data_IF_786008300641
#
_entry.id   IF_786008300641
#
_cell.length_a   1.000
_cell.length_b   1.000
_cell.length_c   1.000
_cell.angle_alpha   90.00
_cell.angle_beta   90.00
_cell.angle_gamma   90.00
#
_symmetry.space_group_name_H-M   'P 1'
#
loop_
_entity.id
_entity.type
_entity.pdbx_description
1 polymer ?
#
# COMPACT_ATOMS: atom_id res chain seq x y z
N UNK A 1 -34.50 -1.23 48.72
CA UNK A 1 -33.73 -0.85 49.60
C UNK A 1 -32.31 0.06 49.04
N UNK A 2 -32.49 1.28 48.66
CA UNK A 2 -31.75 2.12 48.30
C UNK A 2 -31.09 2.89 48.90
N UNK A 3 -29.86 3.47 48.40
CA UNK A 3 -29.17 4.65 49.24
C UNK A 3 -28.56 5.99 47.86
N UNK A 4 -29.48 6.49 48.08
CA UNK A 4 -28.78 7.71 47.26
C UNK A 4 -27.64 8.76 48.01
N UNK A 5 -26.34 8.97 46.95
CA UNK A 5 -25.27 9.69 47.63
C UNK A 5 -25.41 10.57 47.31
N UNK A 6 -25.33 11.81 47.71
CA UNK A 6 -25.92 13.49 47.18
C UNK A 6 -24.28 13.68 47.03
N UNK A 7 -24.02 14.54 46.36
CA UNK A 7 -23.01 15.25 45.82
C UNK A 7 -22.77 17.02 46.23
N UNK A 8 -22.37 17.05 47.71
CA UNK A 8 -21.92 18.53 47.70
C UNK A 8 -21.40 19.32 47.05
N UNK A 9 -21.86 20.75 46.89
CA UNK A 9 -21.32 21.71 45.64
C UNK A 9 -20.55 22.90 46.89
N UNK A 10 -19.34 22.73 46.47
CA UNK A 10 -18.80 23.59 47.83
C UNK A 10 -18.89 24.83 46.67
N UNK A 11 -19.62 26.28 47.12
CA UNK A 11 -19.53 27.14 46.72
C UNK A 11 -18.30 28.44 47.03
N UNK A 12 -17.27 28.82 46.27
CA UNK A 12 -16.34 29.48 46.69
C UNK A 12 -16.98 30.93 46.60
N UNK A 13 -16.93 31.95 47.48
CA UNK A 13 -16.71 33.59 47.80
C UNK A 13 -16.16 34.17 46.96
N UNK A 14 -15.80 35.23 46.44
CA UNK A 14 -14.73 36.26 45.94
C UNK A 14 -14.70 37.41 46.94
N UNK A 15 -13.45 37.13 47.23
CA UNK A 15 -12.73 38.06 48.53
C UNK A 15 -12.38 39.24 47.79
N UNK A 16 -13.28 40.74 48.39
CA UNK A 16 -12.49 41.68 48.00
C UNK A 16 -11.72 42.13 48.92
N UNK A 17 -10.41 43.12 47.87
CA UNK A 17 -8.87 43.84 47.92
C UNK A 17 -9.70 45.49 48.29
N UNK A 18 -9.39 46.04 49.29
CA UNK A 18 -9.16 47.53 48.94
C UNK A 18 -8.33 48.46 48.23
N UNK A 19 -8.74 49.51 48.06
CA UNK A 19 -8.30 50.83 46.87
C UNK A 19 -7.61 51.38 47.59
N UNK A 20 -5.75 51.04 47.81
CA UNK A 20 -5.61 52.93 48.10
C UNK A 20 -4.56 52.93 47.41
N UNK A 21 -5.05 54.51 46.76
CA UNK A 21 -4.41 55.57 45.80
C UNK A 21 -2.97 55.74 46.60
N UNK A 22 -2.00 55.80 45.61
CA UNK A 22 -0.09 56.84 45.99
C UNK A 22 -0.10 56.72 44.42
N UNK A 23 -0.14 57.99 44.09
CA UNK A 23 0.66 58.62 43.39
C UNK A 23 2.14 58.73 42.93
N UNK A 24 2.93 58.09 42.11
CA UNK A 24 4.40 58.66 42.45
C UNK A 24 4.31 58.86 41.20
N UNK A 25 5.36 60.17 40.29
CA UNK A 25 5.35 60.74 39.10
C UNK A 25 6.71 60.10 38.97
N UNK A 26 7.17 59.65 38.05
CA UNK A 26 8.19 58.61 38.20
C UNK A 26 8.37 59.13 36.35
N UNK A 27 9.16 59.81 35.53
CA UNK A 27 10.01 59.83 34.47
C UNK A 27 10.20 59.24 33.71
N UNK A 28 9.25 59.03 32.26
CA UNK A 28 9.54 57.87 31.17
C UNK A 28 10.48 57.99 30.70
N UNK A 29 11.47 57.60 30.67
CA UNK A 29 12.49 57.50 29.69
C UNK A 29 11.93 56.28 28.72
N UNK A 30 11.74 57.06 27.43
CA UNK A 30 11.26 55.90 25.97
C UNK A 30 12.30 55.37 25.58
N UNK A 31 12.77 54.45 26.22
CA UNK A 31 14.15 53.69 25.21
C UNK A 31 13.51 52.60 24.01
N UNK A 32 13.55 53.70 22.91
CA UNK A 32 13.04 53.27 21.20
C UNK A 32 14.10 52.33 21.45
N UNK A 33 13.26 50.88 21.53
CA UNK A 33 14.41 49.36 21.64
C UNK A 33 13.74 49.46 19.94
N UNK A 34 14.70 49.64 18.99
CA UNK A 34 14.64 49.67 17.50
C UNK A 34 14.77 48.21 17.19
N UNK A 35 13.37 47.27 17.24
CA UNK A 35 13.76 45.91 16.95
C UNK A 35 14.14 46.01 15.50
N UNK A 36 14.84 45.64 14.92
CA UNK A 36 15.83 45.22 13.84
C UNK A 36 14.81 43.73 13.62
N UNK A 37 13.95 43.68 12.84
CA UNK A 37 13.75 41.99 11.94
C UNK A 37 14.89 42.17 10.90
N UNK A 38 15.80 41.19 11.77
CA UNK A 38 16.46 40.38 10.80
C UNK A 38 15.44 39.49 9.70
N UNK A 39 14.66 39.87 8.90
CA UNK A 39 14.43 38.93 7.95
C UNK A 39 15.56 37.81 7.74
N UNK A 40 15.56 37.12 8.24
CA UNK A 40 16.56 36.04 7.91
C UNK A 40 15.96 35.45 6.28
N UNK A 41 16.34 35.90 5.38
CA UNK A 41 16.12 35.45 4.15
C UNK A 41 16.40 33.57 3.96
N UNK A 42 15.25 32.77 4.21
CA UNK A 42 15.63 31.71 3.74
C UNK A 42 16.84 31.10 2.86
N UNK A 43 17.59 30.08 3.33
CA UNK A 43 18.13 29.80 2.08
C UNK A 43 16.63 28.53 1.50
N UNK A 44 17.09 28.46 0.21
CA UNK A 44 16.51 27.61 -0.69
C UNK A 44 17.19 27.07 -1.82
N UNK A 45 16.60 25.88 -2.05
CA UNK A 45 17.39 25.21 -2.34
C UNK A 45 16.57 24.61 -3.78
N UNK A 46 17.21 25.08 -5.25
CA UNK A 46 16.66 24.77 -6.37
C UNK A 46 17.05 23.65 -7.02
N UNK A 47 16.33 22.99 -7.21
CA UNK A 47 16.75 21.09 -8.12
C UNK A 47 17.10 21.73 -9.83
N UNK A 48 16.48 22.57 -10.14
CA UNK A 48 16.61 22.52 -11.44
C UNK A 48 15.71 22.03 -12.51
N UNK A 49 15.04 21.04 -11.78
CA UNK A 49 14.11 20.37 -12.42
C UNK A 49 12.59 21.24 -12.46
N UNK A 50 11.64 21.05 -13.91
CA UNK A 50 10.66 20.83 -13.79
C UNK A 50 9.96 20.06 -13.91
N UNK A 51 9.06 19.32 -12.83
CA UNK A 51 8.21 18.26 -12.46
C UNK A 51 6.54 18.52 -13.41
N UNK A 52 6.19 17.72 -14.03
CA UNK A 52 5.26 17.08 -14.39
C UNK A 52 4.30 17.24 -13.29
N UNK A 53 2.48 18.08 -13.31
CA UNK A 53 1.61 17.99 -12.51
C UNK A 53 1.41 17.08 -12.39
N UNK A 54 1.03 16.35 -10.73
CA UNK A 54 0.96 15.01 -10.35
C UNK A 54 -0.71 15.07 -11.05
N UNK A 55 -1.16 14.07 -11.65
CA UNK A 55 -2.75 13.77 -11.76
C UNK A 55 -3.90 13.75 -10.53
N UNK A 56 -4.37 14.38 -10.20
CA UNK A 56 -5.10 14.46 -9.18
C UNK A 56 -6.02 13.27 -9.11
N UNK A 57 -5.86 12.50 -8.35
CA UNK A 57 -6.95 11.07 -7.95
C UNK A 57 -8.19 10.99 -6.81
N UNK A 58 -8.85 10.87 -7.00
CA UNK A 58 -10.04 10.85 -6.24
C UNK A 58 -10.02 9.48 -5.33
N UNK A 59 -8.97 9.15 -3.97
CA UNK A 59 -8.92 8.18 -2.87
C UNK A 59 -10.91 7.92 -2.90
N UNK A 60 -10.75 6.22 -2.59
CA UNK A 60 -11.92 5.72 -2.15
C UNK A 60 -12.56 5.85 -0.61
N UNK A 61 -13.72 5.89 -0.27
CA UNK A 61 -14.62 6.19 0.99
C UNK A 61 -13.68 5.66 2.41
N UNK A 62 -12.92 4.35 1.76
CA UNK A 62 -11.83 3.71 3.10
C UNK A 62 -10.52 3.29 2.46
N UNK A 63 -9.62 2.71 2.78
CA UNK A 63 -8.62 2.47 2.35
C UNK A 63 -8.65 1.44 2.00
N UNK A 64 -9.84 1.10 1.12
CA UNK A 64 -10.25 -0.64 0.65
C UNK A 64 -10.76 -0.46 -0.59
N UNK A 65 -11.01 0.75 -0.63
CA UNK A 65 -12.24 0.79 -1.58
C UNK A 65 -11.64 1.72 -2.57
N UNK A 66 -11.68 1.59 -4.35
CA UNK A 66 -11.25 2.23 -5.11
C UNK A 66 -11.04 3.06 -5.69
N UNK A 67 -9.77 3.78 -6.09
CA UNK A 67 -9.69 5.43 -6.40
C UNK A 67 -10.30 5.13 -7.27
N UNK A 68 -10.33 6.38 -7.67
CA UNK A 68 -10.91 7.16 -9.54
C UNK A 68 -10.79 6.65 -10.89
N UNK A 69 -8.96 6.63 -10.39
CA UNK A 69 -8.31 5.43 -11.20
C UNK A 69 -7.79 4.35 -11.86
N UNK A 70 -8.99 3.59 -10.99
CA UNK A 70 -8.27 1.92 -10.50
C UNK A 70 -9.54 1.48 -11.82
N UNK A 71 -8.89 0.48 -12.38
CA UNK A 71 -10.00 -0.61 -13.18
C UNK A 71 -10.48 -1.58 -12.00
N UNK A 72 -11.82 -1.99 -12.00
CA UNK A 72 -12.36 -2.62 -11.14
C UNK A 72 -12.33 -3.72 -12.04
N UNK A 73 -12.04 -4.95 -11.50
CA UNK A 73 -11.55 -6.34 -12.03
C UNK A 73 -12.63 -7.03 -11.66
N UNK A 74 -13.05 -7.02 -9.93
CA UNK A 74 -14.35 -7.56 -9.83
C UNK A 74 -15.23 -6.65 -8.68
N UNK A 75 -16.51 -6.10 -8.77
CA UNK A 75 -17.25 -5.45 -7.66
C UNK A 75 -18.13 -6.32 -7.08
N UNK A 76 -18.41 -7.72 -6.95
CA UNK A 76 -18.83 -8.50 -6.40
C UNK A 76 -19.93 -9.34 -7.20
N UNK A 77 -20.32 -8.58 -8.61
CA UNK A 77 -21.18 -9.22 -9.76
C UNK A 77 -20.94 -9.57 -11.09
N UNK A 78 -19.99 -8.54 -11.45
CA UNK A 78 -19.40 -9.66 -12.62
C UNK A 78 -18.21 -10.25 -13.10
N UNK A 79 -17.90 -11.21 -13.68
CA UNK A 79 -16.41 -11.53 -14.26
C UNK A 79 -16.18 -11.20 -15.64
N UNK A 80 -16.70 -10.56 -16.27
CA UNK A 80 -16.19 -10.30 -17.52
C UNK A 80 -15.39 -9.97 -17.99
N UNK A 81 -14.36 -9.41 -16.99
CA UNK A 81 -13.14 -8.74 -17.14
C UNK A 81 -12.22 -10.20 -17.00
N UNK A 82 -12.69 -10.79 -16.80
CA UNK A 82 -11.88 -12.65 -16.43
C UNK A 82 -11.86 -13.99 -18.02
N UNK A 83 -11.55 -13.85 -17.94
CA UNK A 83 -11.04 -15.20 -18.84
C UNK A 83 -11.05 -16.51 -17.92
N UNK A 84 -12.26 -17.86 -18.89
CA UNK A 84 -11.88 -19.05 -17.83
C UNK A 84 -12.71 -19.42 -17.00
N UNK A 85 -14.03 -17.86 -16.26
CA UNK A 85 -14.56 -17.75 -15.25
C UNK A 85 -16.00 -18.82 -15.22
N UNK A 86 -16.05 -19.54 -15.98
CA UNK A 86 -17.11 -20.16 -15.99
C UNK A 86 -17.48 -20.51 -14.61
N UNK A 87 -16.79 -21.14 -14.77
CA UNK A 87 -16.89 -22.23 -13.60
C UNK A 87 -16.59 -21.62 -12.17
N UNK A 88 -16.30 -20.30 -12.08
CA UNK A 88 -16.25 -19.86 -10.57
C UNK A 88 -17.35 -19.12 -10.40
N UNK A 89 -18.10 -19.49 -9.34
CA UNK A 89 -19.51 -19.04 -9.09
C UNK A 89 -19.26 -17.42 -8.27
N UNK A 90 -19.94 -16.73 -8.80
CA UNK A 90 -20.54 -15.29 -8.31
C UNK A 90 -21.66 -15.53 -7.61
N UNK A 91 -21.79 -15.18 -6.08
CA UNK A 91 -22.53 -15.03 -5.14
C UNK A 91 -22.47 -14.41 -3.86
N UNK A 92 -23.68 -13.72 -3.38
CA UNK A 92 -23.94 -12.85 -2.37
C UNK A 92 -22.49 -11.38 -2.17
N UNK A 93 -21.92 -10.62 -3.74
CA UNK A 93 -20.85 -10.24 -3.45
C UNK A 93 -19.31 -10.74 -4.00
N UNK A 94 -19.44 -11.66 -3.72
CA UNK A 94 -17.93 -12.58 -3.80
C UNK A 94 -18.04 -13.84 -4.99
N UNK A 95 -16.52 -14.21 -5.09
CA UNK A 95 -16.14 -15.08 -6.00
C UNK A 95 -15.92 -15.87 -5.57
N UNK A 96 -16.15 -17.48 -5.94
CA UNK A 96 -15.68 -18.59 -5.43
C UNK A 96 -15.49 -19.50 -6.72
N UNK A 97 -14.03 -19.95 -6.11
CA UNK A 97 -12.73 -21.02 -6.82
C UNK A 97 -14.00 -22.02 -7.44
N UNK A 98 -13.87 -22.17 -8.90
CA UNK A 98 -13.96 -22.86 -9.48
C UNK A 98 -13.42 -23.85 -10.28
N UNK A 99 -13.27 -24.45 -11.14
CA UNK A 99 -12.45 -25.06 -11.70
C UNK A 99 -11.19 -24.79 -12.52
N UNK A 100 -10.39 -24.85 -12.41
CA UNK A 100 -8.86 -24.15 -13.51
C UNK A 100 -8.58 -22.20 -12.99
N UNK A 101 -7.28 -22.19 -13.42
CA UNK A 101 -7.17 -20.78 -13.19
C UNK A 101 -7.67 -20.02 -13.96
N UNK A 102 -8.54 -18.54 -13.58
CA UNK A 102 -8.71 -17.41 -14.37
C UNK A 102 -8.02 -16.43 -14.39
N UNK A 103 -7.99 -15.69 -15.26
CA UNK A 103 -6.72 -14.60 -15.73
C UNK A 103 -7.83 -13.39 -16.69
N UNK A 104 -6.89 -12.05 -15.95
CA UNK A 104 -8.10 -10.95 -16.55
C UNK A 104 -7.27 -10.92 -17.85
N UNK A 105 -8.38 -10.17 -18.77
CA UNK A 105 -8.65 -9.67 -19.97
C UNK A 105 -7.64 -8.41 -20.30
N UNK A 106 -7.59 -8.05 -19.76
CA UNK A 106 -6.53 -6.84 -19.44
C UNK A 106 -5.05 -6.94 -19.10
N UNK A 107 -4.29 -6.42 -19.44
CA UNK A 107 -2.92 -6.86 -19.24
C UNK A 107 -2.08 -5.87 -18.28
N UNK A 108 -1.35 -6.07 -17.22
CA UNK A 108 -0.69 -4.95 -16.01
C UNK A 108 0.74 -5.22 -16.08
N UNK A 109 1.24 -3.92 -16.07
CA UNK A 109 2.86 -4.06 -16.03
C UNK A 109 2.78 -3.59 -14.21
N UNK A 110 3.67 -2.34 -14.41
CA UNK A 110 3.93 -1.87 -12.51
C UNK A 110 2.70 -1.48 -12.40
N UNK A 111 1.99 -1.87 -10.87
CA UNK A 111 0.71 -1.37 -10.80
C UNK A 111 0.27 -1.76 -9.06
N UNK A 112 -0.45 -1.40 -8.82
CA UNK A 112 -1.03 -1.59 -7.25
C UNK A 112 -2.29 -2.30 -7.44
N UNK A 113 -2.30 -3.87 -7.02
CA UNK A 113 -3.60 -4.91 -6.72
C UNK A 113 -4.02 -4.45 -5.63
N UNK A 114 -5.33 -4.36 -5.27
CA UNK A 114 -6.22 -4.45 -4.01
C UNK A 114 -7.29 -6.01 -4.21
N UNK A 115 -7.12 -6.98 -3.20
CA UNK A 115 -7.98 -7.85 -3.05
C UNK A 115 -8.52 -8.10 -1.70
N UNK A 116 -9.99 -8.48 -1.53
CA UNK A 116 -9.88 -9.24 -0.35
C UNK A 116 -10.32 -10.98 -0.83
N UNK A 117 -9.74 -11.83 0.25
CA UNK A 117 -10.08 -13.23 -0.18
C UNK A 117 -10.33 -13.83 1.18
N UNK A 118 -10.95 -14.91 1.22
CA UNK A 118 -11.37 -15.49 2.64
C UNK A 118 -11.32 -17.01 2.36
N UNK A 119 -10.45 -17.77 3.42
CA UNK A 119 -10.46 -19.43 3.30
C UNK A 119 -11.75 -19.83 3.80
N UNK A 120 -11.64 -20.99 3.22
CA UNK A 120 -13.07 -21.89 3.55
C UNK A 120 -13.46 -21.91 5.11
N UNK A 121 -14.58 -21.88 5.11
CA UNK A 121 -15.44 -22.55 6.68
C UNK A 121 -16.93 -23.24 6.16
N UNK A 122 -15.98 -24.08 7.02
CA UNK A 122 -15.30 -24.95 7.65
C UNK A 122 -13.90 -25.16 7.12
N UNK A 123 -12.59 -25.12 8.03
CA UNK A 123 -11.61 -25.43 7.27
C UNK A 123 -11.12 -26.91 7.20
N UNK A 124 -11.10 -27.34 6.19
CA UNK A 124 -10.58 -28.40 5.82
C UNK A 124 -9.34 -28.66 4.89
N UNK A 125 -8.24 -30.06 5.35
CA UNK A 125 -7.38 -30.11 5.07
C UNK A 125 -6.19 -29.61 6.42
N UNK A 126 -4.42 -29.92 5.75
CA UNK A 126 -3.48 -29.33 6.40
C UNK A 126 -2.30 -28.88 5.34
N UNK A 127 -1.49 -28.02 6.22
CA UNK A 127 -0.55 -27.59 5.21
C UNK A 127 -0.97 -26.77 4.25
N UNK A 128 -0.34 -27.12 2.57
CA UNK A 128 -1.06 -26.51 1.66
C UNK A 128 -2.10 -27.26 0.60
N UNK A 129 -2.59 -28.22 1.62
CA UNK A 129 -4.03 -28.92 1.31
C UNK A 129 -5.20 -28.55 2.26
N UNK A 130 -4.56 -26.59 2.62
CA UNK A 130 -5.84 -26.36 2.96
C UNK A 130 -5.85 -24.72 2.89
N UNK A 131 -7.21 -24.09 2.30
CA UNK A 131 -7.76 -22.85 1.82
C UNK A 131 -6.71 -22.60 1.05
N UNK A 132 -5.56 -22.92 -0.24
CA UNK A 132 -4.71 -22.67 -0.51
C UNK A 132 -5.42 -22.23 -2.21
N UNK A 133 -4.79 -21.00 -2.32
CA UNK A 133 -5.10 -20.56 -4.30
C UNK A 133 -3.35 -19.41 -3.86
N UNK A 134 -3.89 -18.75 -5.26
CA UNK A 134 -2.62 -17.78 -5.53
C UNK A 134 -3.14 -16.49 -6.37
N UNK A 135 -2.63 -15.38 -6.38
CA UNK A 135 -2.48 -14.02 -6.73
C UNK A 135 -0.72 -14.24 -7.95
N UNK A 136 -1.02 -14.01 -9.25
CA UNK A 136 -0.19 -14.28 -10.27
C UNK A 136 0.22 -13.07 -10.84
N UNK A 137 1.15 -12.24 -11.01
CA UNK A 137 1.70 -11.35 -12.00
C UNK A 137 2.39 -12.68 -13.29
N UNK A 138 1.87 -13.10 -14.16
CA UNK A 138 2.38 -13.88 -15.02
C UNK A 138 2.65 -14.57 -14.32
N UNK A 139 4.02 -15.32 -14.44
CA UNK A 139 4.58 -16.78 -13.42
C UNK A 139 5.21 -16.49 -12.09
N UNK A 140 4.59 -15.09 -11.49
CA UNK A 140 5.29 -14.59 -10.35
C UNK A 140 3.92 -14.99 -9.38
N UNK A 141 4.31 -15.60 -8.62
CA UNK A 141 2.79 -15.82 -7.39
C UNK A 141 2.99 -15.28 -6.13
N UNK A 142 2.51 -14.81 -5.77
CA UNK A 142 2.11 -14.51 -4.12
C UNK A 142 1.12 -15.41 -3.33
N UNK A 143 1.61 -16.11 -2.34
CA UNK A 143 0.11 -17.55 -1.74
C UNK A 143 -0.58 -16.93 -1.38
N UNK A 144 -1.79 -17.69 -1.28
CA UNK A 144 -3.33 -17.63 -0.78
C UNK A 144 -3.11 -19.02 0.03
N UNK A 145 -3.12 -18.90 1.48
CA UNK A 145 -3.17 -19.95 1.85
C UNK A 145 -3.72 -19.75 3.65
N UNK A 146 -4.54 -20.57 4.10
CA UNK A 146 -5.17 -20.55 4.91
C UNK A 146 -3.82 -21.07 6.44
N UNK A 147 -3.58 -19.61 6.74
CA UNK A 147 -2.34 -19.74 7.60
C UNK A 147 -2.51 -19.70 8.83
N UNK A 148 -3.61 -20.05 9.21
CA UNK A 148 -4.08 -20.00 10.85
C UNK A 148 -4.02 -20.98 11.31
N UNK A 149 -3.02 -21.28 12.42
CA UNK A 149 -2.51 -21.85 13.16
C UNK A 149 -2.76 -23.59 12.38
N UNK A 150 -1.86 -23.59 11.16
CA UNK A 150 -1.65 -24.71 10.11
C UNK A 150 -0.26 -24.13 9.60
N UNK A 151 0.29 -25.45 10.35
CA UNK A 151 2.09 -25.91 9.89
C UNK A 151 2.03 -26.49 8.46
N UNK A 152 2.62 -25.88 8.04
CA UNK A 152 3.89 -25.95 6.64
C UNK A 152 5.13 -25.43 6.68
N UNK A 153 5.90 -25.19 5.48
CA UNK A 153 6.84 -24.46 5.16
C UNK A 153 6.76 -22.85 4.68
N UNK A 154 7.19 -22.18 5.63
CA UNK A 154 7.25 -20.70 5.61
C UNK A 154 7.39 -19.85 4.35
N UNK A 155 7.75 -20.53 3.15
CA UNK A 155 7.92 -19.82 2.19
C UNK A 155 6.48 -20.25 0.97
N UNK A 156 6.01 -21.03 2.17
CA UNK A 156 4.55 -21.43 1.09
C UNK A 156 3.48 -20.97 2.14
N UNK A 157 3.32 -19.91 3.43
CA UNK A 157 2.15 -19.37 3.91
C UNK A 157 1.73 -18.14 3.17
N UNK A 158 0.71 -17.73 3.71
CA UNK A 158 -0.16 -16.30 2.71
C UNK A 158 0.83 -15.46 3.24
N UNK A 159 1.35 -14.69 1.68
CA UNK A 159 1.36 -13.38 1.04
C UNK A 159 2.92 -13.90 1.18
N UNK A 160 3.51 -14.73 1.20
CA UNK A 160 4.90 -15.59 1.19
C UNK A 160 4.94 -15.36 -0.91
N UNK A 161 6.34 -15.24 -1.09
CA UNK A 161 6.90 -15.06 -2.94
C UNK A 161 7.40 -16.42 -3.02
N UNK A 162 5.96 -17.36 -3.36
CA UNK A 162 6.70 -18.43 -3.09
C UNK A 162 7.25 -19.56 -3.78
N UNK A 163 7.94 -20.48 -2.63
CA UNK A 163 9.04 -20.77 -2.67
C UNK A 163 10.70 -20.02 -2.81
N UNK A 164 10.17 -18.65 -2.37
CA UNK A 164 11.85 -17.46 -2.66
C UNK A 164 11.71 -17.12 -1.12
N UNK A 165 10.63 -16.46 -0.82
CA UNK A 165 10.52 -15.95 1.03
C UNK A 165 9.53 -16.03 1.80
N UNK A 166 9.31 -16.40 2.76
CA UNK A 166 8.14 -16.26 3.72
C UNK A 166 7.68 -14.57 3.87
N UNK A 167 6.62 -14.80 4.36
CA UNK A 167 6.07 -13.20 4.83
C UNK A 167 6.53 -12.84 5.83
N UNK A 168 7.17 -11.20 6.43
CA UNK A 168 7.92 -10.91 7.59
C UNK A 168 7.01 -11.41 8.78
N UNK A 169 5.88 -11.40 8.75
CA UNK A 169 5.26 -11.97 9.62
C UNK A 169 3.97 -12.73 9.66
N UNK A 170 3.07 -13.59 10.33
CA UNK A 170 1.78 -14.31 9.64
C UNK A 170 1.02 -13.22 10.36
N UNK A 171 0.20 -12.03 9.69
CA UNK A 171 -1.43 -12.17 10.28
C UNK A 171 -2.27 -12.38 9.53
N UNK A 172 -3.08 -13.86 9.24
CA UNK A 172 -3.64 -14.39 8.51
C UNK A 172 -4.72 -14.55 9.53
N UNK A 173 -6.03 -13.89 9.30
CA UNK A 173 -7.63 -14.11 9.95
C UNK A 173 -7.91 -15.13 9.96
N UNK A 174 -8.70 -15.84 11.31
CA UNK A 174 -9.66 -17.14 11.14
C UNK A 174 -10.21 -17.53 9.79
N UNK A 175 -10.16 -18.92 9.55
CA UNK A 175 -11.02 -19.61 8.38
C UNK A 175 -12.62 -19.25 8.38
N UNK A 176 -12.90 -18.86 7.06
CA UNK A 176 -14.06 -17.55 7.01
C UNK A 176 -14.22 -16.17 7.14
N UNK A 177 -13.17 -15.67 7.84
CA UNK A 177 -12.70 -14.05 8.08
C UNK A 177 -11.93 -13.71 6.87
N UNK A 178 -12.49 -12.51 6.16
CA UNK A 178 -11.50 -12.02 5.13
C UNK A 178 -10.68 -11.03 5.78
N UNK A 179 -9.80 -11.34 4.56
CA UNK A 179 -8.49 -10.64 4.52
C UNK A 179 -7.89 -9.99 3.66
N UNK A 180 -7.20 -9.29 3.50
CA UNK A 180 -7.04 -7.95 2.35
C UNK A 180 -5.34 -8.30 1.97
N UNK A 181 -5.34 -8.27 0.64
CA UNK A 181 -3.73 -7.66 0.13
C UNK A 181 -3.79 -6.37 -0.61
N UNK A 182 -2.81 -5.76 -0.01
CA UNK A 182 -2.60 -4.19 -0.99
C UNK A 182 -1.24 -4.61 -1.69
N UNK A 183 -0.96 -4.73 -2.75
CA UNK A 183 0.42 -5.46 -4.00
C UNK A 183 1.03 -4.12 -4.39
N UNK A 184 2.01 -3.94 -4.30
CA UNK A 184 2.87 -2.80 -4.67
C UNK A 184 3.68 -3.89 -5.79
N UNK A 185 3.32 -4.02 -7.19
CA UNK A 185 4.04 -4.88 -8.06
C UNK A 185 4.93 -4.03 -9.00
N UNK A 186 6.35 -4.26 -9.15
CA UNK A 186 6.93 -4.11 -10.38
C UNK A 186 7.63 -5.01 -11.28
N UNK A 187 7.28 -5.00 -12.41
CA UNK A 187 7.13 -5.86 -13.82
C UNK A 187 9.34 -6.09 -13.54
N UNK A 188 9.19 -6.85 -14.18
CA UNK A 188 11.24 -7.22 -14.39
C UNK A 188 11.12 -6.18 -15.70
N UNK A 189 12.08 -6.02 -15.91
CA UNK A 189 12.76 -5.27 -17.59
C UNK A 189 13.86 -6.38 -18.09
N UNK A 190 13.70 -6.79 -19.67
CA UNK A 190 14.26 -7.34 -20.47
C UNK A 190 15.29 -6.38 -21.72
N UNK A 191 15.79 -6.66 -21.93
CA UNK A 191 16.70 -6.05 -23.30
C UNK A 191 15.75 -6.35 -24.28
N UNK A 192 16.47 -5.97 -25.82
CA UNK A 192 16.17 -6.44 -27.14
C UNK A 192 16.84 -8.05 -27.28
N UNK A 193 17.80 -8.45 -26.87
CA UNK A 193 18.24 -9.60 -26.56
C UNK A 193 17.60 -10.82 -25.59
N UNK A 194 17.19 -10.13 -24.55
CA UNK A 194 15.65 -10.72 -23.60
C UNK A 194 16.89 -11.09 -22.49
N UNK A 195 18.06 -10.14 -22.17
CA UNK A 195 18.58 -10.35 -20.78
C UNK A 195 18.10 -9.31 -19.69
N UNK A 196 18.25 -10.06 -18.83
CA UNK A 196 17.27 -9.42 -17.66
C UNK A 196 18.22 -7.84 -17.50
N UNK A 197 17.77 -7.05 -16.79
CA UNK A 197 18.05 -5.68 -16.94
C UNK A 197 17.43 -4.93 -15.77
N UNK A 198 16.54 -5.13 -14.90
CA UNK A 198 16.16 -5.12 -13.74
C UNK A 198 14.59 -6.21 -13.36
N UNK A 199 15.01 -6.64 -12.30
CA UNK A 199 14.75 -7.92 -11.88
C UNK A 199 12.95 -7.19 -11.04
N UNK A 200 12.06 -7.90 -10.92
CA UNK A 200 10.58 -7.70 -10.10
C UNK A 200 10.88 -7.49 -9.20
N UNK A 201 10.05 -6.54 -8.37
CA UNK A 201 10.20 -6.58 -7.04
C UNK A 201 8.52 -6.49 -6.81
N UNK A 202 8.70 -6.39 -5.38
CA UNK A 202 7.34 -6.71 -4.84
C UNK A 202 7.29 -6.39 -3.27
N UNK A 203 5.84 -5.21 -2.40
CA UNK A 203 5.60 -4.98 -1.47
C UNK A 203 4.31 -5.20 -1.38
N UNK A 204 4.19 -5.98 -0.11
CA UNK A 204 2.65 -6.68 -0.01
C UNK A 204 2.62 -6.64 1.55
N UNK A 205 1.43 -6.00 1.86
CA UNK A 205 -0.17 -5.51 2.65
C UNK A 205 -0.31 -6.68 2.75
N UNK A 206 -0.64 -7.18 3.77
CA UNK A 206 -1.71 -8.48 4.44
C UNK A 206 -2.58 -7.77 5.93
N UNK A 207 -3.76 -7.22 5.74
CA UNK A 207 -4.44 -6.69 6.33
C UNK A 207 -3.90 -5.67 7.07
N UNK A 208 -3.56 -4.85 6.25
CA UNK A 208 -2.48 -3.26 6.59
C UNK A 208 -1.49 -3.46 7.54
N UNK A 209 -0.81 -4.78 7.32
CA UNK A 209 0.75 -5.04 8.00
C UNK A 209 1.48 -5.59 7.03
N UNK A 210 2.45 -4.41 6.64
CA UNK A 210 3.31 -5.06 5.89
C UNK A 210 4.26 -6.24 6.18
N UNK A 211 4.34 -7.32 5.14
CA UNK A 211 4.93 -8.43 5.10
C UNK A 211 5.68 -8.96 4.06
N UNK A 212 5.72 -7.89 2.86
CA UNK A 212 6.86 -8.14 2.16
C UNK A 212 7.34 -6.91 1.54
N UNK A 213 8.85 -6.41 1.58
CA UNK A 213 8.98 -4.71 1.64
C UNK A 213 9.85 -5.04 0.51
N UNK A 214 9.61 -4.56 -0.41
CA UNK A 214 10.01 -4.28 -1.99
C UNK A 214 11.06 -5.70 -2.03
N UNK A 215 10.82 -6.59 -2.32
CA UNK A 215 11.29 -7.95 -1.92
C UNK A 215 11.73 -7.97 -3.51
N UNK A 216 13.15 -8.61 -3.29
CA UNK A 216 13.25 -8.91 -5.35
C UNK A 216 13.82 -10.23 -5.91
N UNK A 217 12.77 -10.26 -6.42
CA UNK A 217 12.76 -11.97 -6.90
C UNK A 217 13.39 -12.57 -7.59
N UNK A 218 13.60 -13.42 -7.41
CA UNK A 218 14.56 -14.55 -8.11
C UNK A 218 14.12 -15.16 -9.43
N UNK A 219 12.98 -15.13 -9.90
CA UNK A 219 12.37 -15.17 -11.23
C UNK A 219 10.96 -15.76 -10.82
N UNK A 220 10.82 -17.11 -11.78
CA UNK A 220 9.36 -17.34 -11.40
C UNK A 220 9.10 -17.99 -10.08
N UNK A 221 8.05 -18.43 -9.90
CA UNK A 221 7.50 -19.30 -8.70
C UNK A 221 7.47 -20.82 -8.66
N UNK A 222 8.12 -21.66 -9.14
CA UNK A 222 7.85 -22.97 -9.27
C UNK A 222 7.77 -23.58 -7.68
N UNK A 223 7.41 -25.03 -7.65
CA UNK A 223 7.54 -25.80 -7.08
C UNK A 223 8.90 -26.62 -6.99
N UNK A 224 9.08 -27.48 -8.09
CA UNK A 224 10.11 -28.20 -7.81
C UNK A 224 11.44 -27.92 -8.55
N UNK A 225 11.62 -26.50 -8.84
CA UNK A 225 12.76 -26.08 -9.61
C UNK A 225 13.31 -24.90 -9.29
N UNK A 226 15.01 -24.74 -9.12
CA UNK A 226 14.85 -23.10 -8.83
C UNK A 226 14.27 -21.73 -9.47
N UNK A 227 14.08 -20.84 -9.19
CA UNK A 227 13.29 -19.97 -9.54
C UNK A 227 14.13 -19.61 -10.75
N UNK A 228 13.62 -18.86 -11.98
CA UNK A 228 14.32 -18.30 -13.10
C UNK A 228 13.76 -17.29 -13.80
N UNK A 229 14.35 -15.82 -14.71
CA UNK A 229 13.84 -15.15 -15.06
C UNK A 229 13.63 -15.32 -16.71
N UNK A 230 12.40 -15.69 -17.25
CA UNK A 230 12.43 -15.79 -19.10
C UNK A 230 11.72 -14.36 -19.55
N UNK A 231 12.62 -14.03 -20.77
CA UNK A 231 11.92 -12.95 -21.52
C UNK A 231 10.17 -12.82 -21.39
N UNK A 232 9.76 -12.06 -21.28
CA UNK A 232 8.55 -11.86 -21.64
C UNK A 232 7.77 -10.42 -21.61
N UNK A 233 6.50 -10.06 -22.47
CA UNK A 233 6.23 -8.59 -22.40
C UNK A 233 5.85 -8.22 -20.73
N UNK A 234 6.45 -6.80 -20.94
CA UNK A 234 6.00 -5.89 -19.52
C UNK A 234 4.68 -5.81 -19.30
N UNK A 235 3.81 -6.24 -19.68
CA UNK A 235 2.75 -6.12 -19.11
C UNK A 235 1.80 -7.80 -19.26
N UNK A 236 1.30 -8.30 -18.35
CA UNK A 236 0.81 -9.62 -18.11
C UNK A 236 -0.18 -9.80 -17.53
N UNK A 237 -1.21 -10.39 -17.85
CA UNK A 237 -2.39 -10.42 -16.73
C UNK A 237 -2.21 -11.22 -15.69
N UNK A 238 -2.90 -10.73 -14.70
CA UNK A 238 -3.50 -10.84 -13.37
C UNK A 238 -4.06 -12.16 -13.45
N UNK A 239 -3.83 -13.17 -12.39
CA UNK A 239 -4.30 -14.44 -12.50
C UNK A 239 -4.81 -14.85 -11.31
N UNK A 240 -5.91 -15.66 -10.91
CA UNK A 240 -6.41 -15.95 -9.42
C UNK A 240 -6.22 -17.59 -10.00
N UNK A 241 -5.90 -18.73 -8.88
CA UNK A 241 -5.46 -19.90 -8.84
C UNK A 241 -6.32 -20.76 -8.22
N UNK A 242 -6.84 -21.82 -8.97
CA UNK A 242 -7.60 -22.95 -8.60
C UNK A 242 -6.66 -24.22 -7.94
N UNK A 243 -6.82 -24.38 -6.34
CA UNK A 243 -6.23 -25.13 -5.89
C UNK A 243 -6.74 -26.08 -5.55
N UNK A 244 -8.39 -26.48 -5.86
CA UNK A 244 -9.32 -27.34 -5.27
C UNK A 244 -9.72 -27.26 -4.00
N UNK A 245 -9.32 -25.78 -3.69
CA UNK A 245 -9.79 -25.34 -2.08
C UNK A 245 -10.86 -23.90 -2.75
N UNK A 246 -12.37 -23.87 -2.21
CA UNK A 246 -13.16 -22.87 -2.42
C UNK A 246 -13.12 -21.52 -1.86
N UNK A 247 -11.38 -21.13 -1.85
CA UNK A 247 -11.37 -19.53 -1.34
C UNK A 247 -12.23 -18.44 -1.87
N UNK A 248 -12.86 -17.84 -1.16
CA UNK A 248 -13.82 -16.78 -1.64
C UNK A 248 -13.20 -15.25 -2.01
N UNK A 249 -12.86 -14.77 -3.14
CA UNK A 249 -12.60 -13.94 -3.46
C UNK A 249 -13.83 -12.23 -3.40
N UNK A 250 -13.67 -10.96 -3.47
CA UNK A 250 -14.24 -9.59 -3.53
C UNK A 250 -13.27 -8.79 -3.84
N UNK A 251 -14.06 -7.62 -4.21
CA UNK A 251 -13.10 -5.86 -3.68
C UNK A 251 -11.87 -6.07 -4.80
N UNK A 252 -11.90 -7.22 -6.06
CA UNK A 252 -10.86 -6.66 -6.84
C UNK A 252 -10.39 -5.66 -8.12
N UNK A 253 -8.97 -4.72 -7.81
CA UNK A 253 -8.95 -3.58 -8.41
C UNK A 253 -7.69 -3.21 -8.43
N UNK A 254 -6.88 -2.64 -9.51
CA UNK A 254 -5.76 -2.53 -9.89
C UNK A 254 -6.05 -1.22 -10.47
N UNK A 255 -4.75 -0.28 -10.49
CA UNK A 255 -4.01 1.06 -11.25
C UNK A 255 -2.98 0.57 -11.22
N UNK A 256 -2.98 1.25 -12.43
CA UNK A 256 -1.10 1.16 -12.84
C UNK A 256 -0.44 2.06 -12.48
N UNK A 257 0.96 1.96 -12.17
CA UNK A 257 1.63 2.68 -11.37
C UNK A 257 2.61 3.80 -12.96
N UNK A 258 2.67 5.07 -12.79
CA UNK A 258 3.09 5.67 -13.72
C UNK A 258 4.22 6.45 -13.22
N UNK A 259 4.90 6.60 -14.21
CA UNK A 259 6.32 6.91 -13.77
C UNK A 259 6.02 8.48 -13.42
N UNK A 260 7.04 9.35 -12.11
CA UNK A 260 7.22 10.45 -12.05
C UNK A 260 8.17 11.31 -13.03
N UNK A 261 7.62 12.27 -14.27
CA UNK A 261 8.69 12.72 -14.42
C UNK A 261 9.21 14.17 -14.25
N UNK A 262 10.19 14.06 -14.98
CA UNK A 262 10.92 16.08 -14.71
C UNK A 262 11.98 16.25 -15.53
N UNK A 263 12.37 17.26 -15.57
CA UNK A 263 12.81 17.79 -17.14
C UNK A 263 14.05 18.67 -16.09
N UNK A 264 15.43 18.15 -16.30
CA UNK A 264 16.05 19.35 -16.16
C UNK A 264 16.09 20.64 -16.95
N UNK A 265 15.90 22.04 -16.23
CA UNK A 265 15.98 22.69 -17.22
C UNK A 265 17.37 23.36 -16.55
N UNK A 266 17.16 23.79 -15.76
CA UNK A 266 18.61 24.43 -15.08
C UNK A 266 19.09 23.70 -14.20
N UNK A 267 20.78 24.04 -14.16
CA UNK A 267 21.56 23.37 -12.86
C UNK A 267 20.94 23.82 -11.69
N UNK A 268 21.22 22.86 -10.98
CA UNK A 268 20.83 23.37 -9.28
C UNK A 268 21.51 24.18 -8.75
N UNK A 269 21.04 24.95 -7.74
CA UNK A 269 21.49 26.47 -7.25
C UNK A 269 21.00 25.98 -6.16
N UNK A 270 21.63 27.00 -5.10
CA UNK A 270 21.08 27.96 -3.52
C UNK A 270 20.81 29.43 -4.22
N UNK A 271 19.35 29.74 -3.79
CA UNK A 271 18.62 30.83 -3.44
C UNK A 271 19.02 31.68 -2.49
N UNK A 272 19.41 32.66 -1.93
CA UNK A 272 19.33 33.56 -0.45
C UNK A 272 18.93 35.01 -0.89
N UNK A 273 17.81 34.94 -0.68
CA UNK A 273 16.86 36.40 -0.97
C UNK A 273 16.80 36.54 -2.60
N UNK A 274 17.38 37.35 -2.91
CA UNK A 274 17.44 37.61 -4.84
C UNK A 274 18.29 37.31 -5.27
N UNK A 275 19.51 36.59 -4.71
CA UNK A 275 20.49 35.87 -4.95
C UNK A 275 20.77 34.27 -5.36
N UNK A 276 20.71 34.17 -6.90
CA UNK A 276 20.82 32.57 -7.01
C UNK A 276 22.49 31.91 -7.77
N UNK A 277 22.73 31.06 -6.69
CA UNK A 277 24.24 31.10 -6.99
C UNK A 277 24.36 28.77 -7.29
N UNK A 278 24.70 28.93 -8.56
CA UNK A 278 24.63 27.23 -9.21
C UNK A 278 25.40 26.41 -8.13
N UNK A 279 25.07 25.34 -8.23
CA UNK A 279 25.87 24.59 -7.21
C UNK A 279 27.04 23.87 -8.62
N UNK A 280 28.37 23.50 -8.24
CA UNK A 280 29.57 22.52 -8.67
C UNK A 280 28.43 21.42 -9.20
N UNK A 281 28.78 20.72 -10.38
CA UNK A 281 28.98 19.74 -10.88
C UNK A 281 29.46 18.14 -9.71
N UNK A 282 28.34 17.96 -9.15
CA UNK A 282 28.97 16.59 -8.58
C UNK A 282 29.22 15.11 -9.54
N UNK A 283 31.07 15.13 -9.73
CA UNK A 283 31.14 14.18 -10.25
C UNK A 283 30.76 13.00 -10.38
#
# INVERSE_FOLDING_TARGET
MGKHVQMNMLKIQPNRVPNRFRLHLLASTSILTCFLLLTASAQEYLPGIEWEEPEPVTPGKTNQDPPSDAVILFDGVDTSGWNNAETWKVTTGFLIVGKGMISTKETFGDCQLHLEWSSPLPAKGTGQGRGNSGVFFGPYEIQILDSFENATYFDGQAAAIYKQTPPLVNVMRKPGEWNSYDIIWKTPRFDAAGNLTEPATVTVLHNGVLVQNNFELLGDTPYNRPPRYSPHPPELPIRLQDHRNPVRFRNIWVRKIKPIRGTQTQPPAIRNGKTTTPLPKTE
#
